data_IF_072603234522
#
_entry.id   IF_072603234522
#
_cell.length_a   1.000
_cell.length_b   1.000
_cell.length_c   1.000
_cell.angle_alpha   90.00
_cell.angle_beta   90.00
_cell.angle_gamma   90.00
#
_symmetry.space_group_name_H-M   'P 1'
#
loop_
_entity.id
_entity.type
_entity.pdbx_description
1 polymer ?
#
# COMPACT_ATOMS: atom_id res chain seq x y z
N UNK A 1 -2.24 3.09 0.07
CA UNK A 1 -2.58 4.18 0.64
C UNK A 1 -3.32 5.00 -0.38
N UNK A 2 -4.58 5.82 -0.21
CA UNK A 2 -4.83 6.58 -1.25
C UNK A 2 -5.56 7.96 -0.90
N UNK A 3 -5.82 8.73 -1.43
CA UNK A 3 -6.69 10.30 -0.80
C UNK A 3 -7.00 11.29 -1.75
N UNK A 4 -6.91 12.13 -1.55
CA UNK A 4 -7.82 13.47 -1.93
C UNK A 4 -6.62 14.78 -1.59
N UNK A 5 -5.81 15.93 -2.59
CA UNK A 5 -5.71 16.82 -2.03
C UNK A 5 -6.24 17.97 -2.94
N UNK A 6 -6.85 18.91 -1.93
CA UNK A 6 -7.81 20.58 -2.79
C UNK A 6 -6.72 21.78 -1.89
N UNK A 7 -6.56 22.05 -3.36
CA UNK A 7 -5.50 23.90 -2.97
C UNK A 7 -6.97 24.90 -3.17
N UNK A 8 -6.81 25.72 -2.45
CA UNK A 8 -7.48 27.05 -2.72
C UNK A 8 -7.25 27.64 -1.38
N UNK A 9 -8.21 29.24 -1.51
CA UNK A 9 -7.85 30.49 -1.03
C UNK A 9 -6.75 30.10 0.40
N UNK A 10 -4.98 29.91 -0.44
CA UNK A 10 -3.89 30.07 0.19
C UNK A 10 -3.95 29.08 1.34
N UNK A 11 -4.51 27.93 1.05
CA UNK A 11 -4.45 26.82 2.00
C UNK A 11 -4.70 25.44 1.30
N UNK A 12 -3.90 24.47 1.98
CA UNK A 12 -3.94 22.85 1.09
C UNK A 12 -4.37 22.23 2.27
N UNK A 13 -5.47 21.35 1.72
CA UNK A 13 -6.01 20.33 2.51
C UNK A 13 -5.78 18.95 2.13
N UNK A 14 -5.18 17.92 2.59
CA UNK A 14 -5.28 16.68 2.54
C UNK A 14 -6.24 15.60 3.03
N UNK A 15 -6.64 14.93 2.55
CA UNK A 15 -7.89 13.82 3.16
C UNK A 15 -7.37 12.18 2.67
N UNK A 16 -6.43 11.70 3.23
CA UNK A 16 -6.01 10.38 3.25
C UNK A 16 -6.45 9.28 3.92
N UNK A 17 -7.52 8.11 2.80
CA UNK A 17 -7.81 7.18 3.59
C UNK A 17 -7.59 6.64 4.67
N UNK A 18 -5.61 6.57 4.88
CA UNK A 18 -4.93 5.84 6.15
C UNK A 18 -3.96 6.65 6.23
N UNK A 19 -3.35 6.55 6.93
CA UNK A 19 -1.95 7.63 7.59
C UNK A 19 -1.84 6.77 8.37
N UNK A 20 0.31 6.69 8.47
CA UNK A 20 0.60 6.34 9.42
C UNK A 20 1.88 6.96 9.49
N UNK A 21 2.51 6.98 10.79
CA UNK A 21 3.32 8.02 11.01
C UNK A 21 4.91 6.93 11.16
N UNK A 22 6.35 7.48 10.14
CA UNK A 22 7.72 6.99 9.90
C UNK A 22 7.87 6.63 11.18
N UNK A 23 7.55 6.94 12.29
CA UNK A 23 8.35 5.92 13.74
C UNK A 23 7.83 5.15 14.52
N UNK A 24 6.18 4.83 13.68
CA UNK A 24 5.25 3.60 13.98
C UNK A 24 5.50 2.38 13.42
N UNK A 25 6.32 2.68 12.47
CA UNK A 25 6.69 1.49 10.79
C UNK A 25 8.13 1.28 11.75
N UNK A 26 7.44 -0.47 11.62
CA UNK A 26 8.62 -1.63 11.95
C UNK A 26 8.89 -2.26 9.90
N UNK A 27 10.63 -1.60 10.52
CA UNK A 27 10.54 -2.06 8.97
C UNK A 27 11.01 -3.57 8.61
N UNK A 28 10.94 -4.12 9.57
CA UNK A 28 11.33 -5.64 9.65
C UNK A 28 9.84 -6.57 9.05
N UNK A 29 8.83 -5.85 9.92
CA UNK A 29 7.61 -6.07 10.02
C UNK A 29 7.42 -6.14 8.67
N UNK A 30 7.36 -4.69 7.99
CA UNK A 30 7.30 -4.27 6.22
C UNK A 30 8.14 -5.42 5.38
N UNK A 31 9.63 -5.63 5.80
CA UNK A 31 10.20 -6.39 5.02
C UNK A 31 9.57 -7.84 4.70
N UNK A 32 9.11 -8.17 6.04
CA UNK A 32 8.39 -9.67 6.17
C UNK A 32 7.04 -9.95 5.37
N UNK A 33 6.03 -9.10 5.23
CA UNK A 33 4.92 -8.50 4.78
C UNK A 33 5.28 -8.32 3.01
N UNK A 34 6.59 -7.67 2.78
CA UNK A 34 6.97 -7.81 1.02
C UNK A 34 6.76 -9.31 0.43
N UNK A 35 7.97 -9.93 1.36
CA UNK A 35 8.56 -11.18 0.97
C UNK A 35 7.29 -12.08 0.84
N UNK A 36 6.27 -12.15 1.47
CA UNK A 36 5.15 -12.70 1.62
C UNK A 36 3.94 -12.71 0.74
N UNK A 37 4.01 -11.10 0.12
CA UNK A 37 2.70 -10.92 -1.16
C UNK A 37 3.59 -11.16 -2.15
N UNK A 38 4.91 -11.00 -2.11
CA UNK A 38 5.75 -11.83 -3.41
C UNK A 38 5.99 -12.85 -3.60
N UNK A 39 5.80 -13.64 -2.87
CA UNK A 39 5.54 -15.16 -2.92
C UNK A 39 4.61 -15.13 -3.52
N UNK A 40 3.37 -15.21 -2.80
CA UNK A 40 2.01 -15.36 -2.83
C UNK A 40 1.98 -14.56 -4.77
N UNK A 41 2.15 -13.91 -4.82
CA UNK A 41 2.32 -13.11 -6.35
C UNK A 41 2.89 -14.57 -7.06
N UNK A 42 3.62 -14.77 -6.70
CA UNK A 42 4.70 -15.70 -7.82
C UNK A 42 3.98 -17.56 -8.00
N UNK A 43 3.24 -17.78 -7.17
CA UNK A 43 2.24 -18.88 -6.75
C UNK A 43 1.01 -18.59 -7.37
N UNK A 44 0.52 -17.29 -7.68
CA UNK A 44 -0.63 -17.55 -8.23
C UNK A 44 -0.99 -17.38 -9.27
N UNK A 45 -1.52 -18.62 -10.09
CA UNK A 45 -1.30 -19.29 -11.14
C UNK A 45 -2.74 -19.02 -12.34
N UNK A 46 -3.83 -18.26 -11.67
CA UNK A 46 -4.92 -17.73 -11.99
C UNK A 46 -4.74 -16.36 -12.56
N UNK A 47 -4.61 -15.57 -13.63
CA UNK A 47 -5.28 -14.20 -14.13
C UNK A 47 -5.93 -13.49 -12.99
N UNK A 48 -7.01 -14.06 -12.27
CA UNK A 48 -7.71 -12.91 -10.94
C UNK A 48 -7.13 -13.01 -9.66
N UNK A 49 -6.36 -13.93 -9.56
CA UNK A 49 -5.21 -14.27 -8.13
C UNK A 49 -4.11 -13.68 -8.41
N UNK A 50 -3.20 -13.57 -9.77
CA UNK A 50 -2.36 -12.29 -9.79
C UNK A 50 -2.50 -10.91 -10.17
N UNK A 51 -3.42 -10.67 -10.42
CA UNK A 51 -4.47 -9.39 -10.57
C UNK A 51 -4.72 -8.77 -8.80
N UNK A 52 -5.34 -9.85 -8.32
CA UNK A 52 -5.41 -9.60 -6.53
C UNK A 52 -4.17 -10.01 -5.87
N UNK A 53 -3.07 -10.66 -5.59
CA UNK A 53 -1.76 -10.47 -5.43
C UNK A 53 -1.09 -9.10 -6.03
N UNK A 54 -1.04 -9.09 -7.31
CA UNK A 54 -0.13 -7.64 -7.68
C UNK A 54 -1.30 -6.44 -7.26
N UNK A 55 -2.09 -6.04 -6.61
CA UNK A 55 -2.78 -5.13 -5.97
C UNK A 55 -2.19 -5.37 -4.28
N UNK A 56 -2.44 -6.13 -4.17
CA UNK A 56 -1.91 -6.64 -2.50
C UNK A 56 -0.57 -5.96 -2.35
N UNK A 57 0.46 -6.55 -3.27
CA UNK A 57 1.83 -6.08 -3.03
C UNK A 57 2.17 -4.31 -3.57
N UNK A 58 1.23 -3.90 -4.42
CA UNK A 58 1.28 -2.44 -5.02
C UNK A 58 0.85 -2.22 -3.10
N UNK A 59 0.02 -2.42 -2.10
CA UNK A 59 -0.24 -1.95 -0.90
C UNK A 59 0.28 -1.98 -0.05
N UNK A 60 1.62 -2.39 0.29
CA UNK A 60 3.05 -2.75 0.87
C UNK A 60 4.37 -1.42 0.76
#
# INVERSE_FOLDING_TARGET
MGGFARIGDNEITILGNDAEISTDIDPQEAQQALEIAEADLSRAEGKRQAIEANLALRHE
#
